data_IF_629371014356
#
_entry.id   IF_629371014356
#
_cell.length_a   1.000
_cell.length_b   1.000
_cell.length_c   1.000
_cell.angle_alpha   90.00
_cell.angle_beta   90.00
_cell.angle_gamma   90.00
#
_symmetry.space_group_name_H-M   'P 1'
#
loop_
_entity.id
_entity.type
_entity.pdbx_description
1 polymer ?
#
# COMPACT_ATOMS: atom_id res chain seq x y z
N UNK A 1 49.05 -32.67 51.57
CA UNK A 1 48.42 -33.08 52.75
C UNK A 1 47.47 -33.72 53.20
N UNK A 2 47.66 -34.87 53.40
CA UNK A 2 46.59 -36.06 53.42
C UNK A 2 46.50 -36.03 54.78
N UNK A 3 44.78 -36.00 55.37
CA UNK A 3 44.12 -36.55 56.76
C UNK A 3 44.03 -37.60 56.83
N UNK A 4 44.30 -38.42 57.85
CA UNK A 4 44.29 -40.03 57.67
C UNK A 4 43.08 -40.77 58.85
N UNK A 5 42.64 -41.55 58.71
CA UNK A 5 41.77 -42.58 59.66
C UNK A 5 41.03 -43.39 58.83
N UNK A 6 40.58 -44.37 58.00
CA UNK A 6 39.68 -45.68 58.94
C UNK A 6 40.80 -46.60 60.03
N UNK A 7 40.25 -47.20 60.39
CA UNK A 7 39.01 -48.05 60.35
C UNK A 7 38.05 -48.77 61.77
N UNK A 8 37.35 -49.85 61.56
CA UNK A 8 36.70 -50.48 62.04
C UNK A 8 35.07 -50.78 62.72
N UNK A 9 34.61 -51.95 62.35
CA UNK A 9 33.36 -52.15 63.08
C UNK A 9 32.15 -52.00 62.37
N UNK A 10 31.46 -53.31 61.60
CA UNK A 10 30.35 -52.95 61.18
C UNK A 10 29.53 -53.70 62.81
N UNK A 11 28.78 -53.05 63.07
CA UNK A 11 27.52 -53.73 64.05
C UNK A 11 26.32 -54.55 63.08
N UNK A 12 25.96 -55.42 62.72
CA UNK A 12 24.44 -55.83 62.40
C UNK A 12 23.57 -54.94 62.45
N UNK A 13 22.39 -55.60 61.46
CA UNK A 13 21.27 -54.60 61.08
C UNK A 13 20.29 -55.27 62.02
N UNK A 14 19.33 -54.07 62.70
CA UNK A 14 18.13 -54.17 63.31
C UNK A 14 17.13 -55.02 62.87
N UNK A 15 16.22 -56.06 63.23
CA UNK A 15 15.48 -56.86 62.62
C UNK A 15 14.25 -55.87 61.93
N UNK A 16 13.75 -56.56 61.13
CA UNK A 16 12.33 -55.49 60.79
C UNK A 16 11.16 -55.94 61.30
N UNK A 17 10.99 -54.89 61.93
CA UNK A 17 9.69 -54.47 62.74
C UNK A 17 8.66 -54.92 61.72
N UNK A 18 7.80 -55.68 62.35
CA UNK A 18 6.23 -56.05 62.01
C UNK A 18 5.93 -55.23 62.34
N UNK A 19 4.28 -54.47 61.25
CA UNK A 19 3.66 -53.57 61.53
C UNK A 19 2.98 -53.73 62.81
N UNK A 20 2.83 -52.55 63.74
CA UNK A 20 1.65 -52.54 65.09
C UNK A 20 0.70 -52.33 64.25
N UNK A 21 -0.85 -53.78 64.54
CA UNK A 21 -1.81 -52.97 63.94
C UNK A 21 -2.63 -52.58 65.21
N UNK A 22 -2.29 -50.90 65.24
CA UNK A 22 -3.47 -50.27 65.93
C UNK A 22 -4.68 -49.70 65.52
N UNK A 23 -5.44 -50.69 65.49
CA UNK A 23 -7.00 -50.73 65.29
C UNK A 23 -7.21 -49.19 66.47
N UNK A 24 -6.78 -47.53 65.93
CA UNK A 24 -8.20 -46.82 66.60
C UNK A 24 -8.98 -46.46 65.45
N UNK A 25 -10.06 -46.86 66.37
CA UNK A 25 -11.12 -46.21 65.88
C UNK A 25 -12.16 -44.78 65.92
N UNK A 26 -12.48 -44.22 65.07
CA UNK A 26 -12.90 -43.40 64.94
C UNK A 26 -12.22 -41.68 64.45
N UNK A 27 -10.85 -41.69 64.16
CA UNK A 27 -10.54 -40.84 63.36
C UNK A 27 -10.62 -40.91 61.32
N UNK A 28 -11.09 -39.85 60.72
CA UNK A 28 -11.13 -39.70 59.63
C UNK A 28 -10.08 -39.68 58.97
N UNK A 29 -9.48 -40.84 58.23
CA UNK A 29 -8.23 -40.28 57.65
C UNK A 29 -8.04 -38.61 57.18
N UNK A 30 -6.76 -37.80 57.56
CA UNK A 30 -6.58 -36.33 57.00
C UNK A 30 -6.77 -36.48 55.74
N UNK A 31 -7.76 -35.63 55.22
CA UNK A 31 -8.00 -35.42 53.80
C UNK A 31 -6.65 -35.02 53.17
N UNK A 32 -6.15 -36.19 51.88
CA UNK A 32 -4.92 -35.61 51.66
C UNK A 32 -5.77 -34.23 50.78
N UNK A 33 -4.44 -33.32 50.38
CA UNK A 33 -4.63 -32.42 50.01
C UNK A 33 -5.07 -32.47 48.23
N UNK A 34 -4.66 -33.80 47.81
CA UNK A 34 -4.75 -33.88 46.50
C UNK A 34 -6.89 -34.54 46.29
N UNK A 35 -7.27 -34.91 47.52
CA UNK A 35 -8.75 -35.59 47.32
C UNK A 35 -9.26 -34.30 47.26
N UNK A 36 -8.97 -33.04 47.70
CA UNK A 36 -9.65 -31.90 47.91
C UNK A 36 -9.55 -30.72 46.28
N UNK A 37 -8.79 -31.32 45.00
CA UNK A 37 -8.66 -30.70 44.24
C UNK A 37 -9.61 -31.48 42.96
N UNK A 38 -10.37 -30.60 42.54
CA UNK A 38 -11.42 -31.44 41.19
C UNK A 38 -10.58 -32.01 40.32
N UNK A 39 -11.53 -33.12 40.01
CA UNK A 39 -11.13 -34.11 39.16
C UNK A 39 -10.84 -33.80 38.30
N UNK A 40 -9.95 -33.60 36.78
CA UNK A 40 -9.40 -33.33 35.92
C UNK A 40 -10.92 -33.67 34.87
N UNK A 41 -11.57 -33.30 34.26
CA UNK A 41 -12.81 -33.60 33.30
C UNK A 41 -11.88 -34.37 32.32
N UNK A 42 -12.69 -35.33 31.70
CA UNK A 42 -12.62 -36.08 30.54
C UNK A 42 -12.17 -34.95 29.34
N UNK A 43 -11.24 -35.18 28.45
CA UNK A 43 -10.67 -34.13 27.35
C UNK A 43 -11.63 -33.43 26.44
N UNK A 44 -12.19 -34.65 25.86
CA UNK A 44 -13.51 -34.00 25.08
C UNK A 44 -14.46 -33.33 25.31
N UNK A 45 -14.81 -33.38 27.25
CA UNK A 45 -15.66 -32.07 27.68
C UNK A 45 -15.28 -30.98 27.63
N UNK A 46 -13.81 -30.79 28.48
CA UNK A 46 -12.75 -29.85 28.53
C UNK A 46 -13.16 -29.06 27.18
N UNK A 47 -12.52 -29.85 26.07
CA UNK A 47 -12.56 -29.28 24.50
C UNK A 47 -13.59 -28.79 23.91
N UNK A 48 -15.25 -29.04 24.54
CA UNK A 48 -16.10 -28.71 23.89
C UNK A 48 -16.46 -27.17 24.51
N UNK A 49 -16.14 -27.26 25.89
CA UNK A 49 -16.15 -25.95 26.66
C UNK A 49 -15.46 -24.82 26.37
N UNK A 50 -14.51 -25.17 26.18
CA UNK A 50 -13.07 -24.43 25.41
C UNK A 50 -13.04 -23.85 24.23
N UNK A 51 -13.95 -24.83 22.94
CA UNK A 51 -14.18 -24.46 21.77
C UNK A 51 -14.80 -23.71 21.28
N UNK A 52 -16.07 -22.16 21.92
CA UNK A 52 -16.52 -21.30 21.54
C UNK A 52 -15.16 -19.94 22.19
N UNK A 53 -14.35 -20.24 23.37
CA UNK A 53 -13.51 -19.37 23.77
C UNK A 53 -12.21 -18.95 22.33
N UNK A 54 -11.67 -20.13 21.71
CA UNK A 54 -10.83 -20.71 20.75
C UNK A 54 -11.45 -20.14 19.80
N UNK A 55 -13.01 -20.33 19.17
CA UNK A 55 -13.18 -20.05 17.92
C UNK A 55 -13.10 -18.64 17.93
N UNK A 56 -13.85 -17.91 18.82
CA UNK A 56 -13.49 -16.90 19.06
C UNK A 56 -12.67 -16.03 19.22
N UNK A 57 -11.07 -16.55 19.92
CA UNK A 57 -10.14 -15.42 19.49
C UNK A 57 -9.34 -15.99 18.10
N UNK A 58 -8.98 -17.19 17.90
CA UNK A 58 -9.12 -17.31 16.39
C UNK A 58 -9.86 -16.38 15.37
N UNK A 59 -11.19 -16.45 15.00
CA UNK A 59 -12.16 -16.15 14.58
C UNK A 59 -11.83 -14.24 14.76
N UNK A 60 -11.52 -13.82 15.86
CA UNK A 60 -11.51 -12.77 15.61
C UNK A 60 -9.82 -12.15 15.35
N UNK A 61 -8.72 -12.54 15.52
CA UNK A 61 -7.04 -12.76 14.93
C UNK A 61 -7.36 -12.83 13.61
N UNK A 62 -8.18 -13.41 12.91
CA UNK A 62 -8.42 -13.83 11.55
C UNK A 62 -8.77 -13.28 11.00
N UNK A 63 -10.26 -12.29 11.34
CA UNK A 63 -11.21 -11.39 11.40
C UNK A 63 -10.20 -9.89 10.98
N UNK A 64 -9.31 -10.00 12.27
CA UNK A 64 -8.10 -8.52 12.05
C UNK A 64 -7.20 -8.52 11.63
N UNK A 65 -6.26 -9.69 11.04
CA UNK A 65 -5.97 -9.63 10.19
C UNK A 65 -6.37 -9.80 8.66
N UNK A 66 -7.71 -10.09 8.39
CA UNK A 66 -7.95 -10.16 7.01
C UNK A 66 -8.36 -8.67 7.06
N UNK A 67 -9.05 -7.84 7.54
CA UNK A 67 -8.98 -5.97 8.02
C UNK A 67 -7.78 -5.36 7.80
N UNK A 68 -6.94 -6.01 8.17
CA UNK A 68 -5.39 -5.32 8.15
C UNK A 68 -5.25 -5.66 6.72
N UNK A 69 -5.08 -6.65 5.98
CA UNK A 69 -4.23 -6.95 4.74
C UNK A 69 -5.09 -6.32 3.59
N UNK A 70 -6.63 -6.29 3.48
CA UNK A 70 -7.34 -6.27 2.82
C UNK A 70 -8.65 -4.78 2.99
N UNK A 71 -8.94 -4.43 4.06
CA UNK A 71 -9.84 -3.43 4.16
C UNK A 71 -9.40 -1.94 4.89
N UNK A 72 -7.68 -2.51 5.02
CA UNK A 72 -7.02 -0.97 5.48
C UNK A 72 -7.15 0.01 4.33
N UNK A 73 -7.44 1.44 4.93
CA UNK A 73 -7.34 2.56 3.42
C UNK A 73 -5.98 2.80 3.71
N UNK A 74 -5.31 3.18 2.37
CA UNK A 74 -4.31 4.16 1.91
C UNK A 74 -4.63 5.05 1.87
N UNK A 75 -4.19 6.63 2.89
CA UNK A 75 -4.24 7.47 2.18
C UNK A 75 -3.62 8.47 1.34
N UNK A 76 -2.18 7.71 1.22
CA UNK A 76 -1.36 8.66 0.17
C UNK A 76 -0.67 7.68 -0.90
N UNK A 77 0.10 7.96 -1.49
CA UNK A 77 1.45 6.98 -2.57
C UNK A 77 2.28 6.55 -1.32
N UNK A 78 2.49 7.49 -0.36
CA UNK A 78 3.52 7.25 0.51
C UNK A 78 3.33 6.33 1.38
N UNK A 79 2.15 5.86 1.55
CA UNK A 79 1.50 4.67 2.71
C UNK A 79 1.96 3.49 1.98
N UNK A 80 2.20 3.39 0.64
CA UNK A 80 1.80 2.16 -0.09
C UNK A 80 3.71 1.50 0.32
N UNK A 81 3.44 0.10 0.25
CA UNK A 81 5.33 -0.39 0.83
C UNK A 81 5.20 -0.81 -0.61
N UNK A 82 6.63 -1.06 -1.26
CA UNK A 82 7.76 -0.94 -2.55
C UNK A 82 6.51 -2.51 -3.11
N UNK A 83 6.57 -3.82 -1.65
CA UNK A 83 6.37 -5.36 -1.96
C UNK A 83 4.78 -5.07 -2.72
N UNK A 84 3.88 -4.01 -2.58
CA UNK A 84 2.34 -4.02 -3.24
C UNK A 84 2.60 -3.78 -4.75
N UNK A 85 3.52 -3.33 -5.26
CA UNK A 85 4.02 -2.79 -6.79
C UNK A 85 4.20 -3.88 -7.24
N UNK A 86 3.29 -4.04 -8.53
CA UNK A 86 3.19 -5.35 -9.55
C UNK A 86 1.88 -6.61 -8.85
N UNK A 87 1.97 -6.86 -7.95
CA UNK A 87 1.34 -8.15 -7.21
C UNK A 87 -0.31 -7.30 -6.73
N UNK A 88 -0.43 -6.36 -6.25
CA UNK A 88 -1.89 -5.84 -6.34
C UNK A 88 -2.09 -4.62 -6.46
N UNK A 89 -3.86 -4.84 -7.09
CA UNK A 89 -4.40 -3.82 -7.44
C UNK A 89 -5.41 -2.30 -6.28
N UNK A 90 -5.16 -1.21 -6.49
CA UNK A 90 -5.83 -0.56 -5.77
C UNK A 90 -7.17 -0.53 -5.93
N UNK A 91 -8.78 -0.70 -5.46
CA UNK A 91 -10.01 -0.47 -6.21
C UNK A 91 -10.13 1.21 -5.29
N UNK A 92 -10.62 2.32 -5.76
CA UNK A 92 -10.56 3.40 -5.68
C UNK A 92 -12.02 4.01 -6.41
N UNK A 93 -12.09 5.57 -5.97
CA UNK A 93 -13.16 6.22 -6.71
C UNK A 93 -11.89 7.45 -7.05
N UNK A 94 -12.29 8.00 -8.21
CA UNK A 94 -11.54 9.01 -9.06
C UNK A 94 -12.42 10.25 -8.71
N UNK A 95 -11.22 11.09 -7.33
CA UNK A 95 -11.81 12.28 -6.88
C UNK A 95 -11.42 13.53 -7.89
N UNK A 96 -10.15 13.62 -8.79
CA UNK A 96 -9.71 14.63 -9.57
C UNK A 96 -8.95 14.35 -10.05
N UNK A 97 -9.07 15.32 -11.82
CA UNK A 97 -7.79 15.16 -12.82
C UNK A 97 -7.12 16.21 -12.76
N UNK A 98 -6.16 16.27 -12.78
CA UNK A 98 -5.06 17.69 -12.32
C UNK A 98 -4.43 17.50 -13.81
N UNK A 99 -3.96 16.53 -14.77
CA UNK A 99 -3.10 16.47 -16.49
C UNK A 99 -4.09 15.48 -17.23
N UNK A 100 -3.22 15.51 -18.36
CA UNK A 100 -4.37 14.39 -19.29
C UNK A 100 -3.74 13.02 -19.52
N UNK A 101 -2.84 12.66 -18.39
CA UNK A 101 -2.29 11.50 -17.73
C UNK A 101 -2.56 11.22 -16.51
N UNK A 102 -2.86 12.09 -15.67
CA UNK A 102 -2.58 11.75 -14.11
C UNK A 102 -3.98 12.23 -13.62
N UNK A 103 -4.35 11.41 -11.67
CA UNK A 103 -5.76 11.84 -11.23
C UNK A 103 -4.91 11.47 -10.09
N UNK A 104 -6.23 11.88 -8.96
CA UNK A 104 -6.72 11.51 -7.64
C UNK A 104 -7.31 10.59 -7.32
N UNK A 105 -6.91 9.23 -6.64
CA UNK A 105 -7.49 8.02 -6.39
C UNK A 105 -7.77 7.92 -5.02
N UNK A 106 -9.07 8.21 -4.43
CA UNK A 106 -9.40 7.94 -3.65
C UNK A 106 -9.85 6.53 -3.08
N UNK A 107 -8.93 6.20 -2.15
CA UNK A 107 -8.49 4.43 -1.94
C UNK A 107 -10.18 4.08 -0.91
N UNK A 108 -10.67 3.39 -1.89
CA UNK A 108 -11.98 2.44 -1.28
C UNK A 108 -11.90 1.07 -1.10
N UNK A 109 -11.24 0.66 -0.45
CA UNK A 109 -10.64 -0.91 0.24
C UNK A 109 -12.34 -1.87 -0.01
N UNK A 110 -12.18 -3.12 -0.45
CA UNK A 110 -13.48 -3.93 -0.24
C UNK A 110 -14.38 -3.41 -1.35
N UNK A 111 -14.22 -2.07 -1.73
CA UNK A 111 -15.73 -1.37 -2.45
C UNK A 111 -17.03 -1.85 -1.90
N UNK A 112 -18.24 -1.38 -2.66
CA UNK A 112 -19.54 -2.13 -1.94
C UNK A 112 -19.59 -3.21 -1.14
N UNK A 113 -18.60 -3.94 -1.18
CA UNK A 113 -18.85 -5.21 0.33
C UNK A 113 -18.66 -4.03 1.58
N UNK A 114 -17.51 -3.72 1.50
CA UNK A 114 -16.91 -2.89 2.53
C UNK A 114 -17.60 -1.87 3.08
N UNK A 115 -18.60 -1.55 2.94
CA UNK A 115 -19.60 -0.01 2.99
C UNK A 115 -19.75 0.96 2.11
N UNK A 116 -18.83 0.97 1.04
CA UNK A 116 -18.47 2.19 0.48
C UNK A 116 -19.68 2.61 -0.73
N UNK A 117 -20.08 3.61 -0.15
CA UNK A 117 -21.07 4.33 -1.01
C UNK A 117 -22.38 4.12 -0.49
N UNK A 118 -22.91 2.73 0.49
CA UNK A 118 -24.14 3.26 1.55
C UNK A 118 -24.14 3.16 2.74
N UNK A 119 -22.71 3.27 3.56
CA UNK A 119 -22.34 3.52 4.94
C UNK A 119 -21.26 4.07 4.95
N UNK A 120 -20.08 3.85 4.09
CA UNK A 120 -18.86 4.71 4.33
C UNK A 120 -19.57 5.86 3.17
N UNK A 121 -19.03 6.96 3.65
CA UNK A 121 -19.48 8.20 2.39
C UNK A 121 -17.87 8.44 2.46
N UNK A 122 -17.94 8.75 0.62
CA UNK A 122 -16.81 9.59 0.19
C UNK A 122 -16.54 10.69 0.12
N UNK A 123 -15.59 11.38 1.16
CA UNK A 123 -15.33 13.02 1.53
C UNK A 123 -15.38 14.04 -0.31
N UNK A 124 -16.13 15.09 -0.73
CA UNK A 124 -15.87 15.54 -1.76
C UNK A 124 -15.29 16.87 -1.48
N UNK A 125 -15.19 17.47 -0.60
CA UNK A 125 -15.08 18.42 -0.23
C UNK A 125 -12.97 18.48 -0.03
N UNK A 126 -13.11 19.59 -1.29
CA UNK A 126 -11.47 19.85 -0.85
C UNK A 126 -10.16 19.72 -0.08
N UNK A 127 -11.03 20.18 0.97
CA UNK A 127 -9.84 20.51 2.36
C UNK A 127 -9.82 18.43 3.12
N UNK A 128 -10.90 17.85 3.02
CA UNK A 128 -10.73 16.36 3.30
C UNK A 128 -10.27 15.90 2.13
N UNK A 129 -10.02 16.28 0.90
CA UNK A 129 -8.94 15.22 0.01
C UNK A 129 -7.82 15.75 0.06
N UNK A 130 -7.46 16.47 0.46
CA UNK A 130 -5.97 17.09 0.51
C UNK A 130 -5.02 15.75 1.81
N UNK A 131 -4.16 15.55 0.96
CA UNK A 131 -3.09 14.27 1.51
C UNK A 131 -4.16 13.26 1.73
N UNK A 132 -5.09 13.06 1.78
CA UNK A 132 -5.91 11.60 1.57
C UNK A 132 -6.46 11.02 0.35
N UNK A 133 -5.88 11.41 -0.60
CA UNK A 133 -5.81 10.66 -2.02
C UNK A 133 -4.32 10.22 -2.70
N UNK A 134 -4.62 8.82 -3.34
CA UNK A 134 -3.37 8.66 -3.94
C UNK A 134 -2.87 9.28 -5.34
N UNK A 135 -2.44 9.91 -5.68
CA UNK A 135 -1.75 10.66 -7.04
C UNK A 135 -1.21 9.62 -7.81
N UNK A 136 -2.00 9.39 -9.17
CA UNK A 136 -1.86 8.02 -9.99
C UNK A 136 -1.40 8.88 -11.39
N UNK A 137 -0.32 8.20 -11.75
CA UNK A 137 0.14 8.54 -13.63
C UNK A 137 -0.28 7.29 -14.17
N UNK A 138 -1.22 7.64 -15.33
CA UNK A 138 -1.12 6.60 -16.44
C UNK A 138 0.15 5.58 -17.02
N UNK A 139 -0.01 4.41 -17.07
CA UNK A 139 1.18 3.62 -17.21
C UNK A 139 1.16 3.40 -19.04
N UNK A 140 2.50 4.08 -19.78
CA UNK A 140 2.46 3.79 -21.32
C UNK A 140 1.69 5.14 -22.39
N UNK A 141 1.29 5.91 -21.30
CA UNK A 141 0.67 7.37 -21.85
C UNK A 141 1.27 8.56 -21.57
N UNK A 142 1.57 8.99 -22.88
CA UNK A 142 2.50 10.20 -22.86
C UNK A 142 1.57 11.44 -23.30
N UNK A 143 1.03 12.19 -22.77
CA UNK A 143 -0.06 13.77 -22.83
C UNK A 143 0.46 14.12 -23.00
N UNK A 144 -0.05 15.34 -23.89
CA UNK A 144 0.44 16.89 -24.27
C UNK A 144 0.62 17.60 -22.93
N UNK A 145 1.42 18.60 -22.43
CA UNK A 145 1.79 18.92 -21.53
C UNK A 145 0.36 20.43 -21.36
N UNK A 146 0.15 20.55 -20.22
CA UNK A 146 -0.71 21.68 -19.79
C UNK A 146 -0.14 23.18 -19.91
N UNK A 147 -0.41 23.82 -20.22
CA UNK A 147 0.00 25.61 -19.41
C UNK A 147 0.43 25.51 -17.87
N UNK A 148 1.68 25.77 -17.48
CA UNK A 148 2.10 25.44 -16.20
C UNK A 148 3.10 26.81 -15.92
N UNK A 149 2.55 27.68 -14.94
CA UNK A 149 3.79 28.51 -14.38
C UNK A 149 3.53 29.45 -15.74
N UNK A 150 2.72 30.65 -15.88
CA UNK A 150 2.82 31.95 -16.89
C UNK A 150 3.50 31.05 -18.23
N UNK A 151 3.29 30.10 -18.79
CA UNK A 151 3.94 29.19 -20.10
C UNK A 151 2.29 28.77 -20.79
N UNK A 152 2.25 28.61 -22.14
CA UNK A 152 1.55 28.21 -23.11
C UNK A 152 1.89 26.61 -23.08
N UNK A 153 0.57 25.87 -23.01
CA UNK A 153 0.76 24.34 -22.56
C UNK A 153 0.51 24.08 -24.42
N UNK A 154 1.48 22.84 -24.29
CA UNK A 154 0.96 22.72 -25.85
C UNK A 154 -0.33 22.33 -26.33
N UNK A 155 -0.48 22.04 -27.89
CA UNK A 155 -1.83 21.95 -28.68
C UNK A 155 -2.45 20.34 -28.03
N UNK A 156 -3.88 20.74 -27.90
CA UNK A 156 -4.30 19.51 -27.05
C UNK A 156 -4.56 19.39 -26.03
N UNK A 157 -3.48 19.74 -25.03
CA UNK A 157 -3.36 19.64 -23.74
C UNK A 157 -4.97 19.76 -22.71
N UNK A 158 -5.56 21.17 -23.19
CA UNK A 158 -7.01 21.08 -22.60
C UNK A 158 -7.64 19.73 -22.93
N UNK A 159 -7.94 19.41 -23.95
CA UNK A 159 -8.55 18.63 -24.80
C UNK A 159 -8.60 16.64 -23.88
N UNK A 160 -7.57 16.89 -23.92
CA UNK A 160 -6.45 15.37 -23.65
C UNK A 160 -7.32 15.36 -21.89
N UNK A 161 -7.20 16.35 -20.84
CA UNK A 161 -7.26 16.55 -19.84
C UNK A 161 -8.56 16.39 -19.61
N UNK A 162 -9.86 16.93 -20.25
CA UNK A 162 -11.11 17.05 -20.78
C UNK A 162 -11.44 15.45 -21.11
N UNK A 163 -11.20 15.08 -22.15
CA UNK A 163 -11.37 13.69 -22.46
C UNK A 163 -11.30 12.55 -21.02
N UNK A 164 -10.09 12.72 -20.47
CA UNK A 164 -9.88 12.12 -19.03
C UNK A 164 -11.10 12.03 -18.69
N UNK A 165 -11.31 13.49 -17.56
CA UNK A 165 -12.15 14.03 -16.97
C UNK A 165 -13.51 13.36 -17.36
N UNK A 166 -13.78 13.23 -18.65
CA UNK A 166 -15.48 13.06 -18.90
C UNK A 166 -15.14 11.72 -18.45
N UNK A 167 -14.43 10.79 -19.13
CA UNK A 167 -14.15 9.29 -19.03
C UNK A 167 -14.16 8.41 -17.28
N UNK A 168 -13.05 9.43 -16.99
CA UNK A 168 -12.87 8.23 -15.72
C UNK A 168 -13.52 9.32 -14.03
N UNK A 169 -13.85 10.45 -14.05
CA UNK A 169 -14.24 11.71 -13.23
C UNK A 169 -15.44 10.99 -12.47
N UNK A 170 -15.33 10.82 -10.96
CA UNK A 170 -16.28 10.37 -9.96
C UNK A 170 -16.83 8.70 -10.60
N UNK A 171 -15.83 8.06 -11.25
CA UNK A 171 -15.99 6.50 -11.41
C UNK A 171 -14.92 6.27 -10.38
N UNK A 172 -15.43 4.45 -10.41
CA UNK A 172 -14.65 3.70 -9.75
C UNK A 172 -13.74 3.11 -10.31
N UNK A 173 -12.47 3.08 -10.08
CA UNK A 173 -11.47 2.44 -11.12
C UNK A 173 -10.42 1.01 -10.19
N UNK A 174 -9.66 0.09 -10.92
CA UNK A 174 -9.19 -0.06 -10.71
C UNK A 174 -7.72 0.04 -10.98
N UNK A 175 -6.51 0.03 -10.53
CA UNK A 175 -5.53 0.58 -10.82
C UNK A 175 -4.51 -0.45 -9.95
N UNK A 176 -3.25 -0.93 -11.24
CA UNK A 176 -2.79 -1.72 -11.32
C UNK A 176 -1.26 -1.37 -11.03
N UNK A 177 -0.78 -1.32 -9.52
CA UNK A 177 0.43 -0.90 -9.41
C UNK A 177 2.60 -1.22 -10.22
N UNK A 178 2.62 -0.06 -10.54
CA UNK A 178 3.85 -1.14 -11.20
C UNK A 178 4.97 -0.12 -10.27
N UNK A 179 5.12 1.20 -9.93
CA UNK A 179 5.94 1.49 -9.00
C UNK A 179 5.79 2.96 -9.06
N UNK A 180 6.42 3.52 -8.20
CA UNK A 180 6.55 4.96 -7.40
C UNK A 180 7.51 5.92 -8.27
N UNK A 181 7.40 6.88 -8.72
CA UNK A 181 7.84 8.41 -9.44
C UNK A 181 8.11 9.09 -8.57
N UNK A 182 9.27 10.17 -8.69
CA UNK A 182 9.85 10.81 -7.90
C UNK A 182 9.14 11.87 -7.46
N UNK A 183 8.00 12.64 -8.05
CA UNK A 183 6.97 13.29 -7.70
C UNK A 183 5.75 12.77 -6.71
N UNK A 184 6.30 11.33 -5.77
CA UNK A 184 5.65 10.49 -5.15
C UNK A 184 4.04 10.42 -5.48
N UNK A 185 4.07 10.12 -6.94
CA UNK A 185 3.07 9.66 -7.91
C UNK A 185 3.19 7.97 -8.13
N UNK A 186 1.66 7.17 -8.48
CA UNK A 186 1.90 5.80 -8.28
C UNK A 186 2.16 5.45 -10.19
N UNK A 187 3.02 5.28 -10.44
CA UNK A 187 2.72 4.53 -12.22
C UNK A 187 1.88 3.40 -12.42
N UNK A 188 0.64 3.37 -12.88
CA UNK A 188 -0.08 2.53 -12.74
C UNK A 188 -0.99 2.13 -14.38
N UNK A 189 -1.67 0.86 -14.27
CA UNK A 189 -2.06 0.43 -15.30
C UNK A 189 -3.77 0.70 -14.43
N UNK A 190 -4.79 1.58 -15.51
CA UNK A 190 -5.80 1.66 -14.86
C UNK A 190 -7.09 1.04 -15.60
N UNK A 191 -7.79 0.55 -14.84
CA UNK A 191 -8.96 -0.03 -16.04
C UNK A 191 -10.72 0.26 -14.95
N UNK A 192 -11.62 0.50 -15.36
CA UNK A 192 -12.57 1.35 -15.15
C UNK A 192 -13.71 0.18 -14.79
N UNK A 193 -14.08 -1.16 -15.52
CA UNK A 193 -14.35 -2.38 -15.57
C UNK A 193 -13.24 -3.94 -15.66
N UNK A 194 -13.07 -4.19 -14.96
CA UNK A 194 -12.61 -5.28 -15.07
C UNK A 194 -13.79 -6.72 -14.98
N UNK A 195 -13.37 -7.47 -15.76
CA UNK A 195 -13.81 -9.14 -16.02
C UNK A 195 -13.56 -9.65 -14.77
N UNK A 196 -14.42 -10.41 -14.15
CA UNK A 196 -13.95 -11.33 -13.07
C UNK A 196 -12.79 -12.30 -12.71
N UNK A 197 -12.16 -12.47 -14.16
CA UNK A 197 -11.54 -13.59 -14.36
C UNK A 197 -9.96 -13.28 -14.94
N UNK A 198 -9.69 -11.48 -15.07
CA UNK A 198 -8.21 -11.23 -15.55
C UNK A 198 -7.19 -11.52 -14.60
N UNK A 199 -6.32 -12.34 -15.20
CA UNK A 199 -4.59 -12.59 -14.46
C UNK A 199 -4.31 -11.57 -14.37
N UNK A 200 -3.24 -11.14 -13.36
CA UNK A 200 -2.48 -10.24 -13.63
C UNK A 200 -1.56 -10.53 -14.16
N UNK A 201 -0.88 -9.97 -15.37
CA UNK A 201 -0.10 -10.29 -15.98
C UNK A 201 1.43 -9.38 -14.98
N UNK A 202 2.13 -10.35 -14.34
CA UNK A 202 3.36 -9.10 -13.82
C UNK A 202 4.37 -9.11 -14.79
N UNK A 203 3.85 -8.43 -16.01
CA UNK A 203 4.67 -7.97 -17.27
C UNK A 203 5.00 -6.29 -17.33
N UNK A 204 5.64 -5.47 -17.32
CA UNK A 204 6.16 -4.59 -18.07
C UNK A 204 4.67 -3.81 -18.29
N UNK A 205 4.01 -2.65 -17.86
CA UNK A 205 2.71 -2.06 -18.42
C UNK A 205 1.63 -3.26 -18.27
N UNK A 206 1.33 -4.28 -17.77
CA UNK A 206 0.49 -5.22 -17.72
C UNK A 206 0.65 -6.12 -19.21
N UNK A 207 1.56 -6.15 -19.55
CA UNK A 207 1.47 -7.05 -21.25
C UNK A 207 0.66 -5.80 -21.97
N UNK A 208 0.39 -4.72 -21.91
CA UNK A 208 -0.52 -3.90 -22.59
C UNK A 208 0.29 -3.19 -23.87
N UNK A 209 1.75 -3.20 -24.07
CA UNK A 209 2.41 -2.53 -24.55
C UNK A 209 1.80 -2.87 -26.39
N UNK A 210 1.90 -3.97 -26.81
CA UNK A 210 1.16 -4.12 -27.92
C UNK A 210 -0.21 -3.58 -28.14
N UNK A 211 -1.12 -3.10 -27.37
CA UNK A 211 -2.40 -2.23 -27.64
C UNK A 211 -2.29 -1.46 -27.78
N UNK A 212 -1.39 -0.80 -27.20
CA UNK A 212 -0.72 0.84 -27.07
C UNK A 212 -0.25 1.35 -28.50
N UNK A 213 0.95 0.33 -28.75
CA UNK A 213 1.26 0.48 -30.25
C UNK A 213 0.18 0.55 -31.35
N UNK A 214 -0.72 -0.80 -31.14
CA UNK A 214 -1.82 -0.73 -31.70
C UNK A 214 -3.31 0.27 -32.13
N UNK A 215 -3.19 0.67 -31.09
CA UNK A 215 -3.94 2.00 -30.65
C UNK A 215 -3.36 3.22 -31.76
N UNK A 216 -2.06 3.22 -31.01
CA UNK A 216 -1.01 4.43 -31.76
C UNK A 216 -0.87 4.73 -33.37
N UNK A 217 -0.86 3.49 -33.42
CA UNK A 217 -0.76 3.54 -35.12
C UNK A 217 -2.28 3.81 -36.06
N UNK A 218 -3.21 2.95 -35.17
CA UNK A 218 -4.59 3.59 -35.48
C UNK A 218 -4.77 5.22 -35.62
N UNK A 219 -4.36 5.70 -34.45
CA UNK A 219 -4.67 7.29 -34.08
C UNK A 219 -4.04 7.82 -35.47
N UNK A 220 -2.62 7.27 -35.50
CA UNK A 220 -1.73 8.31 -37.03
C UNK A 220 -2.18 7.87 -37.87
N UNK A 221 -2.81 6.77 -38.24
CA UNK A 221 -3.41 6.67 -39.64
C UNK A 221 -4.96 7.49 -39.56
N UNK A 222 -5.58 7.64 -38.67
CA UNK A 222 -6.89 8.13 -38.56
C UNK A 222 -6.53 9.91 -38.68
N UNK A 223 -5.74 10.05 -38.50
CA UNK A 223 -5.22 11.64 -38.07
C UNK A 223 -5.34 12.31 -36.93
N UNK A 224 -6.06 11.43 -35.90
CA UNK A 224 -7.05 12.57 -34.47
C UNK A 224 -5.81 12.69 -33.80
N UNK A 225 -6.48 13.94 -33.01
CA UNK A 225 -6.08 15.06 -32.15
C UNK A 225 -4.46 15.39 -32.76
N UNK A 226 -3.46 15.57 -31.67
CA UNK A 226 -2.13 15.55 -31.84
C UNK A 226 -2.01 15.04 -33.49
N UNK A 227 -2.09 13.76 -33.77
CA UNK A 227 -2.11 13.40 -34.83
C UNK A 227 -2.67 13.94 -36.31
N UNK A 228 -3.10 15.23 -36.32
CA UNK A 228 -4.06 16.03 -37.05
C UNK A 228 -2.81 16.87 -37.53
N UNK A 229 -2.07 17.34 -36.78
CA UNK A 229 -1.16 18.38 -36.68
C UNK A 229 0.45 18.08 -37.72
N UNK A 230 0.69 19.27 -38.49
CA UNK A 230 1.48 19.24 -39.40
C UNK A 230 2.96 18.30 -38.87
N UNK A 231 3.97 17.50 -39.48
CA UNK A 231 4.60 16.96 -39.16
C UNK A 231 5.95 18.01 -38.42
N UNK A 232 6.16 19.41 -39.15
CA UNK A 232 6.75 20.47 -39.30
C UNK A 232 6.15 20.83 -37.38
N UNK A 233 5.18 21.23 -36.97
CA UNK A 233 4.57 21.90 -35.79
C UNK A 233 4.05 20.92 -34.51
N UNK A 234 4.56 19.53 -34.82
CA UNK A 234 4.48 18.34 -33.55
C UNK A 234 5.63 18.56 -33.15
N UNK A 235 5.80 18.97 -31.93
CA UNK A 235 6.65 18.58 -30.85
C UNK A 235 5.97 16.95 -29.81
N UNK A 236 6.98 16.41 -29.96
CA UNK A 236 6.66 15.49 -28.78
C UNK A 236 7.01 15.97 -27.33
N UNK A 237 6.10 15.67 -26.70
CA UNK A 237 5.98 15.90 -24.52
C UNK A 237 7.38 16.14 -24.20
N UNK A 238 8.45 14.93 -24.38
CA UNK A 238 9.64 14.90 -24.14
C UNK A 238 10.44 15.97 -24.47
N UNK A 239 10.40 16.25 -25.97
CA UNK A 239 10.99 17.49 -26.29
C UNK A 239 10.44 18.75 -26.14
N UNK A 240 9.37 18.84 -26.06
CA UNK A 240 8.37 20.51 -25.15
C UNK A 240 9.16 20.45 -23.87
N UNK A 241 9.67 19.41 -23.00
CA UNK A 241 10.34 19.68 -21.73
C UNK A 241 11.86 20.09 -21.72
N UNK A 242 12.17 19.31 -22.44
CA UNK A 242 13.68 19.51 -22.91
C UNK A 242 13.58 20.98 -23.03
N UNK A 243 13.42 21.57 -24.20
CA UNK A 243 13.07 22.80 -24.14
C UNK A 243 12.56 23.97 -23.49
N UNK A 244 11.76 23.78 -22.56
CA UNK A 244 10.88 24.71 -21.65
C UNK A 244 12.14 24.89 -20.18
N UNK A 245 12.99 23.11 -20.01
CA UNK A 245 14.02 23.56 -18.77
C UNK A 245 15.00 24.00 -19.17
N UNK A 246 15.46 23.79 -20.91
CA UNK A 246 16.54 24.56 -20.65
C UNK A 246 16.01 25.95 -20.92
N UNK A 247 15.12 26.20 -21.55
CA UNK A 247 15.35 27.68 -21.33
C UNK A 247 15.20 28.74 -19.76
N UNK A 248 14.23 27.62 -19.32
CA UNK A 248 14.69 28.04 -17.58
C UNK A 248 15.78 28.40 -16.65
N UNK A 249 16.59 27.24 -17.03
CA UNK A 249 18.13 27.44 -16.55
C UNK A 249 18.82 28.50 -17.58
N UNK A 250 18.55 28.38 -18.78
CA UNK A 250 19.25 29.75 -19.06
C UNK A 250 18.68 30.99 -18.65
N UNK A 251 17.38 31.22 -18.19
CA UNK A 251 16.98 32.30 -17.70
C UNK A 251 17.42 32.18 -16.34
N UNK A 252 17.48 31.69 -15.46
CA UNK A 252 17.91 31.63 -14.36
C UNK A 252 19.59 31.82 -14.23
N UNK A 253 20.58 31.30 -14.91
CA UNK A 253 21.91 31.72 -15.08
C UNK A 253 22.06 33.26 -15.95
N UNK A 254 21.07 33.94 -16.39
CA UNK A 254 20.81 35.20 -16.93
C UNK A 254 20.58 35.80 -15.23
N UNK A 255 19.33 35.89 -14.67
CA UNK A 255 19.40 36.47 -13.54
C UNK A 255 20.09 36.68 -12.47
N UNK A 256 20.93 35.39 -12.35
CA UNK A 256 21.73 35.18 -11.18
C UNK A 256 23.66 35.71 -12.19
N UNK A 257 23.86 35.64 -12.79
CA UNK A 257 24.82 36.87 -13.46
C UNK A 257 24.60 37.93 -13.65
N UNK A 258 23.44 38.38 -13.51
CA UNK A 258 22.91 39.65 -13.37
C UNK A 258 22.79 40.52 -11.93
N UNK A 259 22.44 39.47 -11.03
CA UNK A 259 22.78 39.56 -9.65
C UNK A 259 24.08 40.16 -9.34
N UNK A 260 25.00 38.75 -9.27
CA UNK A 260 26.26 38.97 -9.40
C UNK A 260 27.14 40.02 -10.44
N UNK A 261 26.60 41.10 -9.41
CA UNK A 261 26.92 42.68 -10.12
C UNK A 261 29.12 41.97 -9.47
N UNK A 262 29.94 41.92 -11.04
CA UNK A 262 31.45 41.90 -10.85
C UNK A 262 31.86 42.53 -9.06
N UNK A 263 32.39 42.09 -8.73
CA UNK A 263 32.95 42.73 -6.91
C UNK A 263 34.07 43.81 -7.67
N UNK A 264 34.55 44.27 -8.86
CA UNK A 264 35.13 44.51 -9.29
C UNK A 264 34.58 46.56 -9.79
N UNK A 265 32.95 46.36 -10.10
CA UNK A 265 32.50 47.55 -10.04
C UNK A 265 32.26 48.27 -9.39
N UNK A 266 32.61 47.63 -8.02
CA UNK A 266 31.94 48.84 -6.47
C UNK A 266 33.25 49.79 -6.65
N UNK A 267 34.65 49.67 -7.40
CA UNK A 267 35.91 50.08 -7.25
C UNK A 267 35.86 51.34 -8.31
N UNK A 268 35.10 51.27 -9.37
CA UNK A 268 35.23 52.18 -10.61
C UNK A 268 34.34 53.61 -10.15
N UNK A 269 33.51 53.80 -8.87
CA UNK A 269 32.59 54.39 -8.61
C UNK A 269 32.85 55.15 -7.41
N UNK A 270 33.99 55.08 -7.03
CA UNK A 270 34.84 55.72 -5.86
C UNK A 270 35.70 57.12 -6.57
#
# INVERSE_FOLDING_TARGET
>A
MPWPFEPSGSPEAPPPQKPRDDKVEGREPAKSWNSLLPKPDPPLQAAKEWAPVFLTAVGSLAAFMFYQSYLRRFAGAASIQENFFRKRSLLGRVTSVGDGDGFHLYHTPGGKLAGWGWFRKIPEGRSNLKGETISIRLAGIDAPEGPHFGRPGQPFAAEAQAHLSKYILHRRVRAHLHKRDQYNRIVATVSTRQPFFKKDSGVEWGGKESIYKAAEAKAKAKKLGLWSIKASEFESPRNFKNRTQGNEKGEKDIEESAVQKPWWRRWLTG
#
